data_IF_057599463491
#
_entry.id   IF_057599463491
#
_cell.length_a   1.000
_cell.length_b   1.000
_cell.length_c   1.000
_cell.angle_alpha   90.00
_cell.angle_beta   90.00
_cell.angle_gamma   90.00
#
_symmetry.space_group_name_H-M   'P 1'
#
loop_
_entity.id
_entity.type
_entity.pdbx_description
1 polymer ?
#
# COMPACT_ATOMS: atom_id res chain seq x y z
N UNK A 1 32.97 -36.43 14.81
CA UNK A 1 32.89 -37.15 13.69
C UNK A 1 31.78 -39.01 14.02
N UNK A 2 31.12 -38.77 14.59
CA UNK A 2 30.39 -39.76 14.76
C UNK A 2 29.06 -40.21 14.51
N UNK A 3 28.29 -39.97 13.51
CA UNK A 3 26.92 -40.20 12.33
C UNK A 3 27.02 -40.31 10.98
N UNK A 4 28.52 -40.58 10.55
CA UNK A 4 28.58 -40.73 8.64
C UNK A 4 28.71 -42.05 8.74
N UNK A 5 28.94 -42.85 9.40
CA UNK A 5 29.03 -44.87 8.94
C UNK A 5 27.76 -46.01 9.34
N UNK A 6 26.36 -45.56 9.10
CA UNK A 6 25.58 -46.20 9.12
C UNK A 6 24.43 -45.93 8.19
N UNK A 7 24.55 -46.29 7.07
CA UNK A 7 23.60 -45.10 6.22
C UNK A 7 22.87 -46.16 5.42
N UNK A 8 21.48 -47.71 5.75
CA UNK A 8 21.06 -48.12 5.14
C UNK A 8 20.68 -47.78 3.92
N UNK A 9 20.41 -48.41 2.34
CA UNK A 9 19.74 -48.31 1.27
C UNK A 9 18.27 -47.82 1.13
N UNK A 10 17.94 -47.76 2.67
CA UNK A 10 16.34 -46.66 2.41
C UNK A 10 16.47 -44.94 3.03
N UNK A 11 18.07 -44.97 2.63
CA UNK A 11 18.00 -43.36 3.13
C UNK A 11 17.59 -42.44 1.77
N UNK A 12 17.92 -43.30 0.71
CA UNK A 12 17.50 -42.07 -0.56
C UNK A 12 16.17 -41.96 -0.73
N UNK A 13 15.26 -42.57 -0.14
CA UNK A 13 14.10 -41.39 0.38
C UNK A 13 14.08 -40.37 1.55
N UNK A 14 14.71 -40.42 2.44
CA UNK A 14 14.84 -39.64 3.83
C UNK A 14 15.52 -38.38 2.94
N UNK A 15 16.70 -38.31 1.72
CA UNK A 15 17.62 -37.67 1.33
C UNK A 15 16.40 -36.47 0.22
N UNK A 16 15.85 -37.86 -0.60
CA UNK A 16 14.85 -36.81 -1.47
C UNK A 16 13.80 -35.86 -1.00
N UNK A 17 13.40 -36.36 0.44
CA UNK A 17 12.01 -35.75 1.75
C UNK A 17 12.83 -34.38 2.01
N UNK A 18 13.85 -34.59 2.22
CA UNK A 18 15.14 -33.27 3.03
C UNK A 18 14.78 -32.32 1.66
N UNK A 19 15.33 -32.79 0.73
CA UNK A 19 15.35 -31.78 -0.50
C UNK A 19 14.57 -31.22 -1.08
N UNK A 20 13.37 -31.95 -1.16
CA UNK A 20 11.97 -31.53 -1.25
C UNK A 20 11.20 -30.75 -0.35
N UNK A 21 11.74 -31.14 0.95
CA UNK A 21 11.20 -30.09 2.26
C UNK A 21 11.76 -28.52 2.08
N UNK A 22 13.17 -28.80 1.76
CA UNK A 22 14.06 -27.48 1.77
C UNK A 22 13.26 -26.83 0.68
N UNK A 23 13.29 -27.42 -0.72
CA UNK A 23 12.64 -26.87 -1.61
C UNK A 23 11.20 -26.29 -1.59
N UNK A 24 10.17 -26.86 -0.77
CA UNK A 24 9.22 -26.24 -0.94
C UNK A 24 8.85 -25.55 0.22
N UNK A 25 9.93 -25.32 1.35
CA UNK A 25 9.77 -24.21 2.47
C UNK A 25 10.17 -23.33 1.57
N UNK A 26 11.03 -22.96 0.38
CA UNK A 26 12.05 -22.03 -0.13
C UNK A 26 10.90 -21.33 -0.95
N UNK A 27 9.90 -22.26 -1.38
CA UNK A 27 8.87 -21.85 -2.66
C UNK A 27 7.77 -21.07 -1.82
N UNK A 28 7.39 -21.50 -0.42
CA UNK A 28 6.14 -20.95 0.10
C UNK A 28 6.94 -19.76 0.93
N UNK A 29 8.17 -19.64 1.09
CA UNK A 29 8.76 -17.98 1.50
C UNK A 29 8.41 -17.17 0.21
N UNK A 30 8.91 -17.70 -1.33
CA UNK A 30 8.69 -16.93 -2.20
C UNK A 30 7.31 -16.37 -2.40
N UNK A 31 6.49 -17.43 -2.42
CA UNK A 31 4.96 -16.94 -2.73
C UNK A 31 4.47 -16.05 -1.80
N UNK A 32 4.71 -16.35 -0.04
CA UNK A 32 4.27 -15.96 0.86
C UNK A 32 4.32 -13.67 0.45
N UNK A 33 6.00 -13.96 0.25
CA UNK A 33 6.35 -12.37 -0.07
C UNK A 33 5.62 -11.93 -1.79
N UNK A 34 5.34 -12.72 -2.39
CA UNK A 34 3.93 -12.30 -3.51
C UNK A 34 3.24 -11.79 -3.40
N UNK A 35 2.67 -12.70 -2.53
CA UNK A 35 0.63 -12.77 -1.76
C UNK A 35 1.18 -11.39 -1.03
N UNK A 36 1.43 -10.84 0.37
CA UNK A 36 1.78 -9.81 0.67
C UNK A 36 1.83 -8.47 -0.08
N UNK A 37 2.57 -8.60 -1.51
CA UNK A 37 2.58 -7.69 -2.63
C UNK A 37 1.33 -7.63 -3.51
N UNK A 38 1.00 -8.35 -3.67
CA UNK A 38 -0.37 -8.95 -3.90
C UNK A 38 -1.93 -8.00 -3.09
N UNK A 39 -1.58 -8.37 -1.90
CA UNK A 39 -2.80 -7.44 -1.05
C UNK A 39 -2.50 -6.13 -0.63
N UNK A 40 -1.04 -5.47 -1.01
CA UNK A 40 -1.35 -4.03 -0.94
C UNK A 40 -1.59 -3.07 -2.23
N UNK A 41 -0.74 -3.84 -3.10
CA UNK A 41 -0.93 -3.26 -4.75
C UNK A 41 -2.31 -2.65 -5.11
N UNK A 42 -3.21 -3.34 -4.80
CA UNK A 42 -4.94 -3.01 -5.72
C UNK A 42 -4.91 -2.06 -4.13
N UNK A 43 -4.47 -1.83 -3.23
CA UNK A 43 -5.45 -0.77 -2.20
C UNK A 43 -4.34 0.20 -2.43
N UNK A 44 -3.00 0.34 -2.64
CA UNK A 44 -2.57 1.59 -3.13
C UNK A 44 -2.93 1.98 -4.57
N UNK A 45 -2.59 1.34 -5.45
CA UNK A 45 -3.40 1.88 -6.67
C UNK A 45 -4.83 2.51 -6.82
N UNK A 46 -5.63 2.42 -5.96
CA UNK A 46 -7.64 2.75 -5.60
C UNK A 46 -7.15 3.70 -4.82
N UNK A 47 -6.22 4.12 -3.76
CA UNK A 47 -5.92 5.36 -3.16
C UNK A 47 -5.53 6.22 -4.01
N UNK A 48 -3.86 5.75 -4.64
CA UNK A 48 -3.43 6.88 -5.54
C UNK A 48 -4.37 7.55 -6.99
N UNK A 49 -5.63 7.10 -7.20
CA UNK A 49 -6.59 7.24 -8.43
C UNK A 49 -7.64 7.71 -7.78
N UNK A 50 -7.78 7.69 -6.49
CA UNK A 50 -9.07 8.66 -5.85
C UNK A 50 -8.16 10.00 -5.53
N UNK A 51 -7.34 9.82 -4.58
CA UNK A 51 -5.92 11.12 -4.04
C UNK A 51 -5.95 11.82 -4.87
N UNK A 52 -5.57 11.35 -6.17
CA UNK A 52 -5.08 12.35 -7.56
C UNK A 52 -6.15 12.73 -8.73
N UNK A 53 -7.17 12.80 -8.10
CA UNK A 53 -7.97 13.77 -9.10
C UNK A 53 -8.26 15.13 -8.44
N UNK A 54 -8.18 15.28 -7.17
CA UNK A 54 -8.01 16.65 -6.36
C UNK A 54 -6.51 17.05 -5.87
N UNK A 55 -5.27 16.01 -6.07
CA UNK A 55 -4.66 16.88 -5.27
C UNK A 55 -3.32 16.12 -6.00
N UNK A 56 -3.10 16.57 -7.58
CA UNK A 56 -2.17 15.23 -8.14
C UNK A 56 -0.28 15.38 -8.05
N UNK A 57 -0.10 16.34 -6.90
CA UNK A 57 1.19 16.36 -6.67
C UNK A 57 1.55 15.84 -5.96
N UNK A 58 0.69 15.80 -4.26
CA UNK A 58 1.22 15.26 -3.08
C UNK A 58 0.70 13.50 -3.42
N UNK A 59 0.13 13.35 -4.76
CA UNK A 59 -0.32 11.88 -4.43
C UNK A 59 1.32 11.41 -5.66
N UNK A 60 1.52 12.26 -6.55
CA UNK A 60 3.34 11.07 -7.06
C UNK A 60 4.12 11.31 -5.93
N UNK A 61 4.36 12.46 -5.25
CA UNK A 61 4.99 12.41 -4.03
C UNK A 61 5.33 11.08 -3.11
N UNK A 62 4.25 10.80 -2.58
CA UNK A 62 4.00 9.78 -1.99
C UNK A 62 4.05 8.24 -2.31
N UNK A 63 2.88 8.32 -3.20
CA UNK A 63 3.36 7.12 -4.10
C UNK A 63 4.93 6.93 -4.81
N UNK A 64 5.93 7.84 -4.96
CA UNK A 64 6.94 7.26 -5.30
C UNK A 64 7.89 7.05 -4.29
N UNK A 65 7.67 7.58 -3.15
CA UNK A 65 8.34 7.54 -2.17
C UNK A 65 7.57 5.65 -1.26
N UNK A 66 6.77 5.28 -1.62
CA UNK A 66 6.01 4.16 -1.42
C UNK A 66 6.69 3.00 -2.87
N UNK A 67 6.76 3.07 -3.24
CA UNK A 67 7.36 2.08 -4.69
C UNK A 67 8.70 2.10 -4.24
N UNK A 68 9.20 2.87 -3.95
CA UNK A 68 11.16 2.48 -3.08
C UNK A 68 11.18 2.11 -1.69
N UNK A 69 10.20 2.81 -1.03
CA UNK A 69 10.23 1.41 -0.01
C UNK A 69 9.60 0.07 -0.05
N UNK A 70 8.64 -0.11 -0.95
CA UNK A 70 8.67 -1.49 -1.38
C UNK A 70 9.67 -1.79 -2.21
N UNK A 71 10.09 -1.60 -2.95
CA UNK A 71 11.53 -2.18 -3.00
C UNK A 71 12.48 -2.81 -2.57
N UNK A 72 13.09 -1.55 -1.51
CA UNK A 72 13.67 -1.88 -0.13
C UNK A 72 13.33 -2.93 0.75
N UNK A 73 11.72 -3.16 1.06
CA UNK A 73 11.19 -4.19 1.74
C UNK A 73 11.35 -5.33 1.15
N UNK A 74 11.48 -5.67 -0.56
CA UNK A 74 12.08 -6.73 -1.46
C UNK A 74 13.38 -7.40 -1.04
N UNK A 75 14.33 -6.23 -1.12
CA UNK A 75 15.64 -6.26 -0.95
C UNK A 75 16.25 -7.27 0.16
N UNK A 76 15.39 -6.25 1.46
CA UNK A 76 15.64 -6.86 2.88
C UNK A 76 15.18 -8.12 3.30
N UNK A 77 14.24 -8.46 2.24
CA UNK A 77 13.33 -10.09 2.23
C UNK A 77 14.76 -11.14 1.74
N UNK A 78 15.34 -10.44 0.96
CA UNK A 78 16.42 -11.80 0.71
C UNK A 78 17.32 -11.54 1.61
N UNK A 79 17.57 -10.58 2.33
CA UNK A 79 19.06 -10.46 3.34
C UNK A 79 19.19 -10.67 4.52
N UNK A 80 17.91 -11.86 4.86
CA UNK A 80 17.66 -12.75 5.81
C UNK A 80 17.93 -12.30 7.36
N UNK A 81 17.88 -10.95 7.58
CA UNK A 81 17.84 -10.00 8.46
C UNK A 81 16.75 -9.24 9.37
N UNK A 82 15.99 -10.29 10.34
CA UNK A 82 14.81 -9.47 10.73
C UNK A 82 14.96 -7.71 11.29
N UNK A 83 15.64 -7.26 11.78
CA UNK A 83 15.57 -5.72 11.90
C UNK A 83 15.89 -4.95 10.73
N UNK A 84 16.14 -5.21 9.97
CA UNK A 84 15.83 -4.45 8.35
C UNK A 84 14.80 -4.40 7.60
N UNK A 85 13.68 -5.63 7.78
CA UNK A 85 12.64 -5.95 7.22
C UNK A 85 11.45 -4.54 8.25
N UNK A 86 11.63 -4.30 9.54
CA UNK A 86 10.72 -4.11 10.16
C UNK A 86 11.08 -2.01 9.88
N UNK A 87 12.15 -1.61 10.35
CA UNK A 87 12.70 -0.53 9.83
C UNK A 87 11.95 -0.10 8.86
N UNK A 88 12.22 -0.11 7.62
CA UNK A 88 12.37 -0.16 6.27
C UNK A 88 10.64 -0.38 5.96
N UNK A 89 9.75 -1.08 6.25
CA UNK A 89 8.38 -1.36 6.28
C UNK A 89 7.68 -0.01 6.71
N UNK A 90 7.80 0.48 7.70
CA UNK A 90 7.41 1.66 8.08
C UNK A 90 7.07 2.83 7.92
N UNK A 91 8.13 3.15 6.70
CA UNK A 91 7.96 4.33 5.84
C UNK A 91 6.72 3.54 5.12
N UNK A 92 6.48 2.06 4.44
CA UNK A 92 5.64 1.94 2.91
C UNK A 92 4.21 1.90 3.63
N UNK A 93 3.97 1.57 5.12
CA UNK A 93 2.89 1.93 5.96
C UNK A 93 2.36 3.89 6.44
N UNK A 94 3.95 4.62 6.80
CA UNK A 94 3.53 5.91 6.99
C UNK A 94 3.04 6.64 5.05
N UNK A 95 3.38 6.18 4.21
CA UNK A 95 2.87 6.83 2.90
C UNK A 95 1.39 6.36 1.96
N UNK A 96 0.85 4.64 2.79
CA UNK A 96 -0.10 4.83 2.94
C UNK A 96 -1.56 5.51 3.86
N UNK A 97 -0.80 5.93 4.82
CA UNK A 97 -1.74 6.66 5.71
C UNK A 97 -1.75 8.16 5.15
N UNK A 98 -1.02 8.62 4.32
CA UNK A 98 -0.47 9.72 3.65
C UNK A 98 -1.45 9.67 2.42
N UNK A 99 -1.57 8.78 1.79
CA UNK A 99 -2.61 8.58 0.64
C UNK A 99 -3.73 8.53 1.06
N UNK A 100 -4.19 7.62 2.16
CA UNK A 100 -5.69 7.93 2.87
C UNK A 100 -5.97 9.31 3.33
N UNK A 101 -5.04 10.55 3.98
CA UNK A 101 -5.34 11.14 3.85
C UNK A 101 -5.77 11.96 2.95
N UNK A 102 -4.62 12.08 1.76
CA UNK A 102 -5.46 12.74 0.46
C UNK A 102 -7.07 12.42 0.23
N UNK A 103 -7.25 11.00 0.28
CA UNK A 103 -8.44 10.44 -0.28
C UNK A 103 -9.43 11.26 0.75
N UNK A 104 -8.95 11.34 2.27
CA UNK A 104 -10.41 12.02 3.39
C UNK A 104 -10.21 13.55 2.67
N UNK A 105 -9.12 13.88 2.51
CA UNK A 105 -9.09 15.21 1.52
C UNK A 105 -10.35 15.82 0.80
N UNK A 106 -9.77 15.13 -0.07
CA UNK A 106 -11.23 14.85 -1.25
C UNK A 106 -12.51 14.92 -1.11
N UNK A 107 -12.43 13.86 0.09
CA UNK A 107 -14.03 13.43 0.46
C UNK A 107 -14.93 14.63 1.42
N UNK A 108 -13.75 15.30 2.17
CA UNK A 108 -14.85 16.72 2.40
C UNK A 108 -13.98 17.86 1.72
N UNK A 109 -13.62 17.84 1.02
CA UNK A 109 -13.80 18.72 -0.52
C UNK A 109 -15.11 18.98 -1.02
N UNK A 110 -15.55 17.59 -1.24
CA UNK A 110 -16.67 16.99 -1.77
C UNK A 110 -17.80 17.63 -1.20
N UNK A 111 -17.90 17.30 0.17
CA UNK A 111 -19.06 17.39 1.28
C UNK A 111 -19.25 18.76 1.17
N UNK A 112 -18.01 19.56 1.38
CA UNK A 112 -18.40 21.24 1.40
C UNK A 112 -18.82 22.01 -0.26
N UNK A 113 -18.09 21.40 -0.79
CA UNK A 113 -18.07 21.64 -1.86
C UNK A 113 -19.95 21.69 -2.31
N UNK A 114 -20.85 20.71 -1.96
CA UNK A 114 -22.31 21.20 -1.98
C UNK A 114 -22.94 21.81 -1.29
N UNK A 115 -22.42 22.66 -0.21
CA UNK A 115 -22.77 23.28 0.95
C UNK A 115 -22.56 25.03 0.10
N UNK A 116 -21.18 24.91 -0.21
CA UNK A 116 -20.76 25.91 -1.45
C UNK A 116 -21.47 26.87 -2.78
N UNK A 117 -22.25 25.81 -3.35
CA UNK A 117 -22.51 26.02 -4.49
C UNK A 117 -23.99 26.23 -4.23
N UNK A 118 -25.04 25.86 -2.95
CA UNK A 118 -26.20 26.26 -2.37
C UNK A 118 -26.26 27.93 -1.90
N UNK A 119 -24.91 28.07 -1.07
CA UNK A 119 -24.90 29.61 -0.80
C UNK A 119 -24.63 30.41 -1.40
N UNK A 120 -24.14 29.73 -2.62
CA UNK A 120 -23.53 30.82 -3.92
C UNK A 120 -24.81 31.16 -4.36
N UNK A 121 -26.01 29.97 -4.85
CA UNK A 121 -27.18 30.58 -5.35
C UNK A 121 -27.96 31.24 -4.37
N UNK A 122 -28.28 30.82 -3.09
CA UNK A 122 -28.73 31.35 -2.16
C UNK A 122 -28.88 32.80 -2.02
N UNK A 123 -27.22 33.40 -2.05
CA UNK A 123 -26.79 34.65 -2.33
C UNK A 123 -27.00 35.72 -3.56
N UNK A 124 -27.23 34.69 -4.86
CA UNK A 124 -27.23 34.71 -5.92
C UNK A 124 -28.99 35.53 -6.00
N UNK A 125 -29.57 34.61 -5.48
CA UNK A 125 -31.45 34.26 -5.31
C UNK A 125 -31.65 36.08 -4.09
N UNK A 126 -30.94 36.25 -3.15
CA UNK A 126 -31.00 37.55 -2.11
C UNK A 126 -30.26 38.32 -3.03
N UNK A 127 -29.79 38.69 -3.43
CA UNK A 127 -28.83 39.81 -4.42
C UNK A 127 -29.94 40.33 -5.17
N UNK A 128 -30.49 39.09 -6.33
CA UNK A 128 -31.52 39.41 -7.11
C UNK A 128 -32.92 40.16 -6.62
N UNK A 129 -33.50 39.54 -5.69
CA UNK A 129 -34.76 39.96 -4.58
C UNK A 129 -34.52 41.30 -4.51
N UNK A 130 -33.60 41.82 -3.75
CA UNK A 130 -32.72 43.44 -3.00
C UNK A 130 -33.01 44.10 -4.55
N UNK A 131 -32.35 43.59 -5.75
CA UNK A 131 -32.42 44.77 -6.40
C UNK A 131 -33.86 44.90 -6.93
N UNK A 132 -34.94 44.22 -6.87
CA UNK A 132 -36.43 44.57 -7.70
C UNK A 132 -37.06 45.09 -6.32
N UNK A 133 -36.67 45.07 -4.89
CA UNK A 133 -37.44 46.02 -3.92
C UNK A 133 -36.90 47.58 -4.04
N UNK A 134 -35.83 47.77 -4.78
CA UNK A 134 -35.18 49.21 -4.70
C UNK A 134 -35.67 50.07 -5.70
N UNK A 135 -36.88 49.57 -6.92
CA UNK A 135 -37.18 50.03 -7.95
C UNK A 135 -38.97 50.35 -8.11
#
# INVERSE_FOLDING_TARGET
MAGLEMLPARYGNVAFVLVAYCFLNFWMAFQRGHQNSLELMPVFFMLMMLGGIRHPCPSVVLGSIYIVTRYFYFTGYSTGDPQKRLTIGKYGFLALVGLMGCTVSFGISLHRGKNQRLLHMLLLIQNGELKKSKK
#
